data_IF_758527404456
#
_entry.id   IF_758527404456
#
_cell.length_a   1.000
_cell.length_b   1.000
_cell.length_c   1.000
_cell.angle_alpha   90.00
_cell.angle_beta   90.00
_cell.angle_gamma   90.00
#
_symmetry.space_group_name_H-M   'P 1'
#
loop_
_entity.id
_entity.type
_entity.pdbx_description
1 polymer ?
#
# COMPACT_ATOMS: atom_id res chain seq x y z
N UNK A 1 28.42 1.51 4.07
CA UNK A 1 27.29 2.25 3.27
C UNK A 1 26.04 1.97 3.97
N UNK A 2 25.94 2.81 5.26
CA UNK A 2 24.51 2.77 5.97
C UNK A 2 22.97 2.71 5.23
N UNK A 3 22.76 1.22 5.64
CA UNK A 3 21.34 1.34 4.97
C UNK A 3 20.23 1.80 6.07
N UNK A 4 19.87 2.87 6.35
CA UNK A 4 18.64 3.80 6.45
C UNK A 4 17.51 2.82 6.16
N UNK A 5 17.16 1.57 6.97
CA UNK A 5 15.79 1.20 7.32
C UNK A 5 14.71 2.42 7.24
N UNK A 6 14.28 2.86 6.45
CA UNK A 6 13.20 3.82 7.03
C UNK A 6 11.80 2.74 7.54
N UNK A 7 12.19 2.41 8.44
CA UNK A 7 11.31 1.99 9.56
C UNK A 7 10.19 3.29 10.01
N UNK A 8 9.35 3.58 9.35
CA UNK A 8 8.14 4.23 9.44
C UNK A 8 8.15 4.60 11.31
N UNK A 9 8.37 5.31 12.00
CA UNK A 9 8.27 5.36 13.47
C UNK A 9 7.23 4.55 13.77
N UNK A 10 7.61 3.71 14.96
CA UNK A 10 6.39 2.61 15.23
C UNK A 10 5.07 3.69 15.89
N UNK A 11 3.90 3.25 15.04
CA UNK A 11 2.86 4.40 15.38
C UNK A 11 2.18 3.96 16.33
N UNK A 12 1.99 4.57 17.47
CA UNK A 12 1.25 4.13 18.63
C UNK A 12 -0.22 3.45 18.81
N UNK A 13 -0.68 4.46 17.61
CA UNK A 13 -2.24 4.45 17.37
C UNK A 13 -2.61 4.43 15.46
N UNK A 14 -3.66 4.04 15.49
CA UNK A 14 -4.19 3.73 13.94
C UNK A 14 -5.58 4.58 14.09
N UNK A 15 -6.41 5.34 13.40
CA UNK A 15 -7.60 5.98 13.21
C UNK A 15 -8.39 5.28 12.26
N UNK A 16 -9.56 5.20 12.27
CA UNK A 16 -10.50 4.30 11.68
C UNK A 16 -11.98 5.14 11.71
N UNK A 17 -12.64 4.61 10.56
CA UNK A 17 -14.00 4.91 10.75
C UNK A 17 -14.60 6.50 10.07
N UNK A 18 -13.62 7.31 9.59
CA UNK A 18 -13.26 8.83 9.11
C UNK A 18 -13.29 9.18 7.81
N UNK A 19 -13.72 9.72 7.19
CA UNK A 19 -13.32 10.29 5.51
C UNK A 19 -12.41 11.84 6.16
N UNK A 20 -12.60 12.10 7.37
CA UNK A 20 -11.59 13.29 7.91
C UNK A 20 -9.98 13.02 8.19
N UNK A 21 -9.16 13.72 7.56
CA UNK A 21 -7.73 12.99 8.24
C UNK A 21 -7.38 12.61 9.23
N UNK A 22 -7.36 13.99 10.32
CA UNK A 22 -7.81 13.98 11.40
C UNK A 22 -8.53 13.52 12.74
N UNK A 23 -9.70 13.13 12.19
CA UNK A 23 -10.90 12.83 12.90
C UNK A 23 -11.21 11.56 13.38
N UNK A 24 -12.03 10.60 13.84
CA UNK A 24 -12.21 9.29 14.28
C UNK A 24 -11.73 8.89 15.20
N UNK A 25 -12.21 7.72 15.74
CA UNK A 25 -11.86 7.03 16.79
C UNK A 25 -9.95 6.65 16.52
N UNK A 26 -9.28 7.24 17.96
CA UNK A 26 -8.12 6.24 18.03
C UNK A 26 -8.20 4.89 18.21
N UNK A 27 -7.12 3.39 17.78
CA UNK A 27 -7.21 2.54 18.03
C UNK A 27 -5.62 2.38 18.42
N UNK A 28 -5.38 1.78 19.79
CA UNK A 28 -3.74 1.56 19.75
C UNK A 28 -3.27 0.21 19.27
N UNK A 29 -2.29 0.68 19.14
CA UNK A 29 -1.49 -0.52 18.16
C UNK A 29 -0.79 -1.37 19.54
N UNK A 30 -0.88 -2.57 19.54
CA UNK A 30 -0.53 -3.29 20.69
C UNK A 30 1.19 -4.05 20.23
N UNK A 31 1.14 -4.52 18.84
CA UNK A 31 2.33 -5.18 18.26
C UNK A 31 2.40 -4.74 16.09
N UNK A 32 3.75 -4.71 16.03
CA UNK A 32 3.89 -4.35 14.78
C UNK A 32 4.85 -5.60 14.52
N UNK A 33 4.34 -6.20 13.48
CA UNK A 33 5.18 -7.48 12.54
C UNK A 33 5.64 -7.04 11.07
N UNK A 34 6.44 -6.92 11.36
CA UNK A 34 7.48 -6.46 10.01
C UNK A 34 7.37 -7.71 8.68
N UNK A 35 7.20 -8.11 7.56
CA UNK A 35 7.53 -9.13 7.09
C UNK A 35 9.06 -9.36 7.27
N UNK A 36 9.82 -10.17 7.66
CA UNK A 36 11.14 -10.95 8.10
C UNK A 36 11.95 -10.30 6.91
N UNK A 37 11.59 -10.65 5.79
CA UNK A 37 12.60 -10.37 4.46
C UNK A 37 12.56 -9.06 3.65
N UNK A 38 11.64 -7.85 4.53
CA UNK A 38 11.40 -6.59 4.06
C UNK A 38 12.79 -5.92 3.95
N UNK A 39 13.11 -5.66 2.64
CA UNK A 39 14.23 -4.66 2.28
C UNK A 39 15.82 -5.39 2.45
N UNK A 40 15.96 -6.64 2.64
CA UNK A 40 17.21 -7.71 2.95
C UNK A 40 17.79 -7.82 1.23
N UNK A 41 16.72 -8.29 0.12
CA UNK A 41 17.74 -8.68 -1.24
C UNK A 41 17.04 -7.05 -2.07
N UNK A 42 16.10 -6.43 -2.48
CA UNK A 42 15.61 -5.42 -2.60
C UNK A 42 14.62 -4.23 -1.80
N UNK A 43 15.32 -2.92 -1.94
CA UNK A 43 14.88 -1.95 -0.79
C UNK A 43 13.60 -2.23 -0.56
N UNK A 44 12.43 -2.32 -1.55
CA UNK A 44 11.08 -2.72 -1.07
C UNK A 44 10.30 -3.44 -1.12
N UNK A 45 10.95 -4.85 -1.12
CA UNK A 45 10.29 -6.07 -1.49
C UNK A 45 10.04 -6.47 -0.24
N UNK A 46 8.79 -7.23 -0.11
CA UNK A 46 8.15 -7.28 0.90
C UNK A 46 7.92 -6.73 1.74
N UNK A 47 7.44 -5.80 1.35
CA UNK A 47 7.14 -4.22 1.82
C UNK A 47 5.52 -4.42 2.60
N UNK A 48 5.47 -5.18 3.43
CA UNK A 48 4.29 -5.74 4.34
C UNK A 48 4.73 -5.36 5.28
N UNK A 49 3.67 -5.28 6.65
CA UNK A 49 3.81 -5.14 8.05
C UNK A 49 1.72 -5.49 8.36
N UNK A 50 2.09 -6.26 9.35
CA UNK A 50 1.03 -6.39 10.20
C UNK A 50 0.60 -5.37 11.37
N UNK A 51 -0.02 -4.83 11.86
CA UNK A 51 -0.79 -4.36 13.02
C UNK A 51 -1.69 -5.20 14.02
N UNK A 52 -1.46 -5.76 14.75
CA UNK A 52 -2.22 -6.14 16.16
C UNK A 52 -2.74 -5.30 17.42
N UNK A 53 -4.07 -4.71 17.05
CA UNK A 53 -4.57 -3.61 17.75
C UNK A 53 -4.67 -4.54 19.45
N UNK A 54 -4.78 -3.05 20.33
CA UNK A 54 -5.27 -3.51 21.76
C UNK A 54 -6.40 -4.23 22.25
N UNK A 55 -7.25 -3.90 20.97
CA UNK A 55 -8.23 -4.08 21.25
C UNK A 55 -9.47 -4.75 20.01
N UNK A 56 -10.17 -5.26 19.94
CA UNK A 56 -10.72 -5.62 18.61
C UNK A 56 -11.81 -4.14 18.03
N UNK A 57 -11.92 -3.64 17.05
CA UNK A 57 -12.61 -3.03 16.14
C UNK A 57 -14.24 -3.30 16.21
N UNK A 58 -14.82 -2.38 16.84
CA UNK A 58 -16.58 -2.55 16.70
C UNK A 58 -16.57 -1.80 15.05
N UNK A 59 -17.09 -3.56 14.50
CA UNK A 59 -17.71 -2.64 12.61
C UNK A 59 -18.74 -2.62 12.59
N UNK A 60 -19.20 -1.45 11.65
CA UNK A 60 -20.76 -0.85 11.80
C UNK A 60 -20.55 -0.40 10.05
N UNK A 61 -21.24 0.96 10.28
CA UNK A 61 -21.77 1.74 9.10
C UNK A 61 -20.24 2.63 8.45
N UNK A 62 -19.26 2.83 9.30
CA UNK A 62 -18.02 3.49 8.61
C UNK A 62 -16.68 2.79 9.19
N UNK A 63 -16.56 1.59 9.49
CA UNK A 63 -15.86 0.32 9.95
C UNK A 63 -15.95 -1.54 9.88
N UNK A 64 -15.35 -1.23 8.69
CA UNK A 64 -15.31 -3.08 8.13
C UNK A 64 -14.10 -3.22 7.70
N UNK A 65 -14.05 -5.01 7.46
CA UNK A 65 -13.10 -5.76 7.10
C UNK A 65 -13.03 -5.66 5.61
N UNK A 66 -11.70 -5.96 4.56
CA UNK A 66 -11.83 -5.71 3.72
C UNK A 66 -11.35 -7.33 3.47
N UNK A 67 -12.10 -8.24 2.21
CA UNK A 67 -11.06 -9.18 1.97
C UNK A 67 -10.13 -9.24 1.05
N UNK A 68 -9.01 -10.47 1.40
CA UNK A 68 -7.47 -10.13 0.63
C UNK A 68 -7.81 -10.67 -0.64
N UNK A 69 -7.94 -10.47 -2.16
CA UNK A 69 -7.89 -11.54 -3.42
C UNK A 69 -7.73 -12.36 -3.05
N UNK A 70 -7.61 -13.35 -4.00
CA UNK A 70 -6.92 -15.12 -4.06
C UNK A 70 -6.29 -15.05 -5.60
N UNK A 71 -6.69 -13.92 -6.17
CA UNK A 71 -5.78 -13.96 -7.84
C UNK A 71 -5.62 -12.83 -7.78
N UNK A 72 -5.56 -12.42 -9.56
CA UNK A 72 -4.94 -11.51 -9.88
C UNK A 72 -6.01 -10.49 -9.96
N UNK A 73 -4.90 -9.09 -9.86
CA UNK A 73 -5.42 -7.78 -9.52
C UNK A 73 -6.54 -7.96 -10.77
N UNK A 74 -6.93 -6.72 -10.88
CA UNK A 74 -8.43 -6.61 -12.05
C UNK A 74 -7.61 -5.77 -12.87
N UNK A 75 -8.28 -5.26 -14.45
CA UNK A 75 -7.90 -4.22 -14.81
C UNK A 75 -7.35 -2.95 -14.17
N UNK A 76 -8.26 -2.54 -13.03
CA UNK A 76 -8.27 -1.39 -12.56
C UNK A 76 -7.73 -1.40 -11.35
N UNK A 77 -7.21 -0.72 -10.36
CA UNK A 77 -7.58 -0.60 -8.96
C UNK A 77 -7.71 0.56 -8.82
N UNK A 78 -8.47 0.35 -7.28
CA UNK A 78 -8.90 1.76 -6.67
C UNK A 78 -8.22 2.05 -5.59
N UNK A 79 -7.68 2.85 -5.11
CA UNK A 79 -6.27 3.76 -4.26
C UNK A 79 -6.94 4.82 -3.16
N UNK A 80 -7.17 4.67 -2.24
CA UNK A 80 -7.78 5.56 -1.37
C UNK A 80 -6.94 6.42 -0.46
N UNK A 81 -7.11 7.44 0.04
CA UNK A 81 -5.73 8.29 0.84
C UNK A 81 -6.16 9.97 0.81
N UNK A 82 -5.30 10.11 2.17
CA UNK A 82 -5.41 11.30 2.47
C UNK A 82 -4.04 12.15 2.13
N UNK A 83 -3.31 11.59 1.04
CA UNK A 83 -1.50 12.00 0.32
C UNK A 83 -2.20 13.32 -0.04
N UNK A 84 -0.75 13.35 -0.87
CA UNK A 84 -0.85 14.96 -1.48
C UNK A 84 -1.84 14.75 -2.74
N UNK A 85 -2.13 15.88 -3.48
CA UNK A 85 -2.71 15.92 -4.69
C UNK A 85 -1.52 16.27 -5.70
N UNK A 86 -0.55 17.15 -5.35
CA UNK A 86 0.39 17.09 -6.15
C UNK A 86 1.71 16.94 -5.47
N UNK A 87 2.91 16.79 -6.52
CA UNK A 87 4.13 16.30 -5.64
C UNK A 87 4.58 17.79 -5.06
N UNK A 88 5.10 17.41 -4.16
CA UNK A 88 5.15 18.05 -2.44
C UNK A 88 4.26 19.39 -2.35
N UNK A 89 2.77 18.84 -2.56
CA UNK A 89 1.72 19.65 -1.72
C UNK A 89 1.44 19.00 -0.27
N UNK A 90 0.10 19.60 -0.09
CA UNK A 90 0.14 19.43 1.32
C UNK A 90 -1.19 18.22 1.56
N UNK A 91 -1.36 17.32 2.38
CA UNK A 91 -2.00 16.21 2.82
C UNK A 91 -3.37 16.86 3.07
N UNK A 92 -4.03 16.19 2.13
CA UNK A 92 -5.95 16.22 1.82
C UNK A 92 -6.43 16.38 3.50
N UNK A 93 -7.22 17.47 3.79
CA UNK A 93 -8.03 16.85 4.71
C UNK A 93 -9.43 16.10 4.59
N UNK A 94 -9.87 15.62 3.68
CA UNK A 94 -10.66 15.05 3.18
C UNK A 94 -10.03 13.65 2.25
N UNK A 95 -10.79 12.51 2.37
CA UNK A 95 -10.57 11.56 1.89
C UNK A 95 -10.68 11.23 0.28
N UNK A 96 -9.36 11.29 -0.15
CA UNK A 96 -9.84 11.24 -1.70
C UNK A 96 -9.78 9.48 -2.41
N UNK A 97 -9.74 9.52 -3.53
CA UNK A 97 -10.18 8.26 -4.11
C UNK A 97 -9.35 8.69 -5.60
N UNK A 98 -8.84 7.53 -6.18
CA UNK A 98 -8.12 7.54 -7.79
C UNK A 98 -8.20 6.12 -8.27
N UNK A 99 -8.93 6.00 -9.48
CA UNK A 99 -8.84 4.48 -10.20
C UNK A 99 -7.54 5.00 -11.17
N UNK A 100 -6.97 3.43 -11.35
CA UNK A 100 -5.90 3.72 -11.93
C UNK A 100 -5.73 2.58 -12.67
N UNK A 101 -5.26 2.35 -13.63
CA UNK A 101 -4.92 0.67 -14.42
C UNK A 101 -3.91 0.15 -14.38
N UNK A 102 -4.00 -1.19 -13.82
CA UNK A 102 -2.64 -2.11 -13.72
C UNK A 102 -1.84 -2.12 -14.89
N UNK A 103 -0.41 -1.98 -15.08
CA UNK A 103 0.02 -1.47 -15.61
C UNK A 103 0.92 -3.00 -15.89
N UNK A 104 1.27 -4.24 -16.86
CA UNK A 104 1.92 -5.45 -16.65
C UNK A 104 2.80 -4.82 -15.97
N UNK A 105 3.35 -6.34 -15.28
CA UNK A 105 4.99 -6.35 -14.51
C UNK A 105 6.44 -5.74 -15.89
N UNK A 106 5.99 -6.58 -16.95
CA UNK A 106 6.95 -6.58 -17.67
C UNK A 106 7.53 -4.87 -18.21
N UNK A 107 6.06 -4.19 -18.50
CA UNK A 107 6.14 -3.30 -18.84
C UNK A 107 6.64 -2.29 -17.48
N UNK A 108 5.93 -1.84 -17.07
CA UNK A 108 7.00 -1.46 -15.67
C UNK A 108 8.30 -1.64 -15.43
N UNK A 109 8.92 -2.69 -15.46
CA UNK A 109 10.03 -2.91 -15.34
C UNK A 109 11.15 -2.34 -16.56
N UNK A 110 10.77 -2.32 -17.71
CA UNK A 110 11.22 -1.29 -18.89
C UNK A 110 11.05 0.14 -18.67
N UNK A 111 10.40 0.85 -17.77
CA UNK A 111 10.77 2.33 -17.34
C UNK A 111 12.54 2.78 -17.04
N UNK A 112 12.15 3.79 -17.94
CA UNK A 112 14.09 4.00 -17.74
C UNK A 112 13.81 4.78 -16.95
N UNK A 113 13.85 4.26 -15.39
CA UNK A 113 13.99 5.17 -13.98
C UNK A 113 14.60 4.19 -13.25
N UNK A 114 15.30 4.52 -12.08
CA UNK A 114 16.80 3.42 -11.09
C UNK A 114 15.33 3.14 -10.29
N UNK A 115 14.11 3.53 -10.18
CA UNK A 115 13.42 2.64 -8.76
C UNK A 115 13.12 0.94 -9.71
N UNK A 116 12.61 1.36 -11.48
CA UNK A 116 11.96 0.42 -12.06
C UNK A 116 12.63 -0.34 -12.65
N UNK A 117 13.81 -0.43 -13.39
CA UNK A 117 14.86 -0.60 -14.25
C UNK A 117 15.14 -1.98 -13.71
N UNK A 118 14.21 -2.73 -14.21
CA UNK A 118 14.19 -4.67 -14.19
C UNK A 118 14.90 -4.97 -12.57
N UNK A 119 14.33 -4.15 -11.42
CA UNK A 119 14.58 -4.16 -10.46
C UNK A 119 13.92 -5.21 -9.29
N UNK A 120 12.33 -4.77 -10.10
CA UNK A 120 10.79 -4.96 -9.53
C UNK A 120 10.90 -6.81 -9.07
N UNK A 121 10.33 -6.69 -8.28
CA UNK A 121 9.70 -8.26 -8.18
C UNK A 121 8.20 -8.91 -8.44
N UNK A 122 8.36 -10.15 -8.54
CA UNK A 122 7.10 -10.90 -8.58
C UNK A 122 5.77 -10.34 -7.70
N UNK A 123 6.33 -10.22 -6.71
CA UNK A 123 5.59 -9.90 -5.37
C UNK A 123 5.50 -8.40 -5.17
N UNK A 124 5.65 -7.75 -6.30
CA UNK A 124 5.15 -6.39 -6.34
C UNK A 124 3.98 -6.28 -7.97
N UNK A 125 3.36 -5.28 -8.05
CA UNK A 125 2.94 -5.08 -9.37
C UNK A 125 2.41 -2.95 -9.36
N UNK A 126 2.18 -2.84 -10.59
CA UNK A 126 2.54 -1.50 -10.78
C UNK A 126 1.08 -1.16 -11.67
N UNK A 127 0.33 -0.04 -11.20
CA UNK A 127 -0.66 0.72 -11.50
C UNK A 127 -0.56 2.08 -11.72
N UNK A 128 -1.19 2.45 -12.59
CA UNK A 128 -0.97 4.12 -12.61
C UNK A 128 -1.78 4.46 -14.59
N UNK A 129 -1.98 5.84 -15.04
CA UNK A 129 -2.77 6.22 -16.17
C UNK A 129 -1.65 6.77 -16.83
N UNK A 130 -2.54 7.66 -18.01
CA UNK A 130 -1.52 8.76 -18.50
C UNK A 130 -1.26 10.20 -17.69
N UNK A 131 -1.89 10.08 -16.87
CA UNK A 131 -1.33 11.14 -15.70
C UNK A 131 -0.67 10.59 -14.19
N UNK A 132 -0.29 9.44 -14.37
CA UNK A 132 0.38 8.95 -13.09
C UNK A 132 -0.20 8.11 -12.43
N UNK A 133 0.38 8.04 -10.94
CA UNK A 133 -0.15 7.06 -10.16
C UNK A 133 -0.70 7.79 -8.84
N UNK A 134 -1.59 7.56 -7.94
CA UNK A 134 -1.54 7.83 -6.56
C UNK A 134 -0.56 8.31 -5.93
N UNK A 135 -0.51 10.03 -5.61
CA UNK A 135 0.88 10.42 -5.18
C UNK A 135 1.12 10.03 -3.75
N UNK A 136 2.27 11.05 -3.44
CA UNK A 136 2.81 10.49 -2.15
C UNK A 136 2.11 10.57 -0.97
N UNK A 137 2.45 10.39 0.48
CA UNK A 137 1.64 10.26 1.72
C UNK A 137 0.81 9.36 1.78
N UNK A 138 0.31 8.47 0.98
CA UNK A 138 -0.52 7.17 1.15
C UNK A 138 0.08 5.96 1.42
N UNK A 139 1.38 5.62 1.59
CA UNK A 139 2.88 4.67 1.81
C UNK A 139 1.50 3.14 2.73
N UNK A 140 1.61 2.53 2.38
CA UNK A 140 0.92 1.46 2.80
C UNK A 140 -0.93 1.33 2.84
N UNK A 141 -1.09 2.38 2.07
CA UNK A 141 -2.76 2.17 1.61
C UNK A 141 -3.41 1.51 0.78
N UNK A 142 -4.40 1.33 0.63
CA UNK A 142 -5.29 -0.02 0.09
C UNK A 142 -5.13 0.13 -1.11
N UNK A 143 -5.21 -0.47 -1.90
CA UNK A 143 -5.29 -0.88 -3.32
C UNK A 143 -6.38 -1.65 -3.80
N UNK A 144 -7.52 -1.50 -4.28
CA UNK A 144 -8.87 -2.21 -4.18
C UNK A 144 -9.36 -2.42 -5.59
N UNK A 145 -9.57 -4.02 -6.26
CA UNK A 145 -10.43 -4.24 -6.82
C UNK A 145 -11.64 -5.27 -7.25
N UNK A 146 -12.92 -5.21 -7.60
CA UNK A 146 -13.66 -6.01 -7.27
C UNK A 146 -13.28 -5.89 -5.68
N UNK A 147 -14.12 -5.21 -5.41
CA UNK A 147 -14.63 -5.05 -3.64
C UNK A 147 -13.51 -5.71 -2.90
N UNK A 148 -12.11 -6.45 -3.68
CA UNK A 148 -11.07 -7.35 -2.46
C UNK A 148 -9.49 -6.54 -2.37
N UNK A 149 -9.09 -6.68 -1.67
CA UNK A 149 -7.83 -5.82 -1.62
C UNK A 149 -6.65 -6.43 -2.47
N UNK A 150 -6.22 -6.20 -3.20
CA UNK A 150 -5.04 -6.56 -4.09
C UNK A 150 -3.68 -6.39 -3.76
N UNK A 151 -3.83 -4.79 -2.98
CA UNK A 151 -2.68 -4.54 -2.90
C UNK A 151 -1.96 -3.64 -1.99
N UNK A 152 -1.30 -3.35 -1.99
CA UNK A 152 -0.46 -1.99 -0.51
C UNK A 152 0.09 -1.07 -1.17
N UNK A 153 0.00 0.00 -1.25
CA UNK A 153 0.53 1.42 -1.75
C UNK A 153 2.31 1.21 -1.27
N UNK A 154 3.17 1.32 -2.30
CA UNK A 154 4.36 1.03 -1.10
C UNK A 154 5.58 2.20 -1.88
N UNK A 155 5.51 2.47 -3.00
CA UNK A 155 6.68 3.38 -3.34
C UNK A 155 6.35 3.69 -5.05
N UNK A 156 7.04 4.87 -5.36
CA UNK A 156 6.87 5.56 -6.75
C UNK A 156 7.69 6.59 -6.77
N UNK A 157 7.79 7.15 -8.01
CA UNK A 157 8.70 8.84 -8.07
C UNK A 157 8.12 9.48 -8.94
N UNK A 158 7.41 10.26 -7.68
CA UNK A 158 7.25 11.59 -8.29
C UNK A 158 5.97 11.58 -8.00
N UNK A 159 5.30 12.45 -8.05
CA UNK A 159 3.75 12.37 -8.41
C UNK A 159 3.34 13.49 -10.29
N UNK A 160 2.30 13.37 -10.60
CA UNK A 160 2.34 13.39 -11.66
C UNK A 160 3.32 13.32 -12.86
N UNK A 161 3.83 12.19 -13.11
CA UNK A 161 5.26 12.07 -13.82
C UNK A 161 5.23 11.06 -14.82
N UNK A 162 4.02 10.60 -15.01
CA UNK A 162 3.74 9.59 -16.19
C UNK A 162 3.77 8.47 -15.91
N UNK A 163 4.20 8.26 -14.56
CA UNK A 163 5.28 6.83 -14.25
C UNK A 163 4.52 6.02 -12.98
N UNK A 164 4.10 4.78 -13.21
CA UNK A 164 3.27 3.88 -12.57
C UNK A 164 3.89 3.78 -10.63
N UNK A 165 2.75 3.95 -9.89
CA UNK A 165 3.30 3.67 -8.49
C UNK A 165 3.64 1.92 -8.70
N UNK A 166 4.40 1.54 -7.41
CA UNK A 166 4.64 0.42 -7.12
C UNK A 166 3.82 -0.10 -6.23
N UNK A 167 3.09 -1.26 -6.03
CA UNK A 167 2.14 -1.79 -5.11
C UNK A 167 2.52 -3.19 -4.36
N UNK A 168 2.35 -3.71 -3.38
CA UNK A 168 2.77 -4.88 -3.10
C UNK A 168 1.73 -6.00 -3.53
N UNK A 169 1.89 -6.99 -3.90
CA UNK A 169 1.00 -7.87 -4.77
C UNK A 169 0.44 -9.25 -3.29
N UNK A 170 -0.39 -8.76 -3.20
CA UNK A 170 -0.95 -9.14 -1.28
C UNK A 170 -1.33 -11.10 -2.41
N UNK A 171 -1.74 -11.25 -3.41
CA UNK A 171 -2.31 -12.73 -3.50
C UNK A 171 -1.00 -13.74 -4.20
N UNK A 172 0.49 -13.22 -3.90
CA UNK A 172 1.77 -13.72 -4.13
C UNK A 172 1.90 -14.28 -2.51
N UNK A 173 1.89 -15.89 -3.14
CA UNK A 173 2.21 -16.51 -2.20
C UNK A 173 2.82 -16.75 -1.38
N UNK A 174 4.48 -16.02 -1.18
CA UNK A 174 4.91 -15.51 0.02
C UNK A 174 4.67 -14.89 1.14
N UNK A 175 3.78 -13.51 0.67
CA UNK A 175 3.29 -12.69 0.98
C UNK A 175 2.26 -13.12 1.78
N UNK A 176 1.01 -14.19 1.18
CA UNK A 176 -0.18 -14.73 1.70
C UNK A 176 -0.08 -15.65 2.79
N UNK A 177 1.06 -16.43 2.99
CA UNK A 177 1.52 -17.42 3.57
C UNK A 177 1.79 -16.75 4.40
N UNK A 178 2.92 -15.88 4.59
CA UNK A 178 3.40 -15.08 5.93
C UNK A 178 1.98 -14.16 6.50
N UNK A 179 1.42 -13.78 6.13
CA UNK A 179 -0.27 -13.62 6.28
C UNK A 179 -0.94 -14.16 7.48
N UNK A 180 -1.06 -15.56 6.66
CA UNK A 180 -1.64 -16.80 7.45
C UNK A 180 -1.08 -17.20 8.19
N UNK A 181 -0.26 -17.10 8.62
CA UNK A 181 0.81 -17.12 10.38
C UNK A 181 0.58 -16.76 10.92
N UNK A 182 0.09 -15.10 11.37
CA UNK A 182 -0.26 -14.50 11.84
C UNK A 182 -1.66 -13.83 11.99
N UNK A 183 -2.54 -14.28 11.12
CA UNK A 183 -3.99 -13.81 11.41
C UNK A 183 -4.98 -15.21 11.45
N UNK A 184 -4.52 -16.50 10.55
CA UNK A 184 -5.54 -17.46 10.16
C UNK A 184 -6.78 -16.93 9.44
N UNK A 185 -6.12 -15.99 8.05
CA UNK A 185 -7.25 -15.27 7.26
C UNK A 185 -6.22 -15.75 5.79
#
# INVERSE_FOLDING_TARGET
METYVVQCPDKDFIRVGSKYRLTGPKINIKSHFVHPLYGLQHRFDYDVQLLELFRCLSFGRTVSNIEISQGVCGDDVIVTGWGYSEEKGDYNDILQRVKIEVVPLAACQKVKNPWYNHTLTTRMFCAGDEQGDACQGDSGGAAVSYSRLVGLSSFGYGCGRHLPGVYVNLSHPDIRIWIRQYTRI
#
